data_IF_757573834786
#
_entry.id   IF_757573834786
#
_cell.length_a   1.000
_cell.length_b   1.000
_cell.length_c   1.000
_cell.angle_alpha   90.00
_cell.angle_beta   90.00
_cell.angle_gamma   90.00
#
_symmetry.space_group_name_H-M   'P 1'
#
loop_
_entity.id
_entity.type
_entity.pdbx_description
1 polymer ?
#
# COMPACT_ATOMS: atom_id res chain seq x y z
N UNK A 1 -4.96 -8.78 0.45
CA UNK A 1 -5.12 -8.07 2.05
C UNK A 1 -5.16 -6.69 2.05
N UNK A 2 -4.65 -5.86 0.85
CA UNK A 2 -4.42 -4.67 1.06
C UNK A 2 -5.84 -3.52 0.87
N UNK A 3 -6.63 -4.24 -0.48
CA UNK A 3 -7.89 -3.89 -0.80
C UNK A 3 -8.83 -3.94 0.34
N UNK A 4 -9.02 -5.47 1.06
CA UNK A 4 -10.13 -5.66 2.08
C UNK A 4 -9.07 -4.65 3.26
N UNK A 5 -8.33 -3.98 3.19
CA UNK A 5 -7.70 -3.22 4.28
C UNK A 5 -8.49 -1.97 4.30
N UNK A 6 -8.64 -1.26 2.95
CA UNK A 6 -9.09 -0.06 2.58
C UNK A 6 -10.52 0.35 2.78
N UNK A 7 -11.22 -0.95 2.46
CA UNK A 7 -12.79 -1.26 2.60
C UNK A 7 -13.09 -1.61 4.26
N UNK A 8 -12.59 -1.96 4.85
CA UNK A 8 -12.39 -2.27 6.28
C UNK A 8 -12.21 -0.41 6.89
N UNK A 9 -11.19 0.11 6.64
CA UNK A 9 -11.10 1.52 7.39
C UNK A 9 -12.29 2.66 6.65
N UNK A 10 -12.90 2.44 5.28
CA UNK A 10 -14.03 3.18 5.43
C UNK A 10 -15.13 2.45 6.50
N UNK A 11 -15.61 1.43 6.46
CA UNK A 11 -16.53 1.41 7.44
C UNK A 11 -15.92 1.39 8.65
N UNK A 12 -14.58 1.14 9.08
CA UNK A 12 -14.78 1.79 10.49
C UNK A 12 -14.80 3.29 10.78
N UNK A 13 -14.36 4.03 9.62
CA UNK A 13 -14.72 5.29 9.80
C UNK A 13 -16.06 5.76 10.08
N UNK A 14 -17.01 5.14 9.29
CA UNK A 14 -18.21 5.35 9.29
C UNK A 14 -18.93 4.87 10.89
N UNK A 15 -18.56 3.97 11.70
CA UNK A 15 -18.72 3.61 12.38
C UNK A 15 -18.37 4.78 13.68
N UNK A 16 -16.97 5.34 13.44
CA UNK A 16 -16.43 5.76 14.49
C UNK A 16 -17.62 7.22 14.21
N UNK A 17 -17.70 7.96 13.21
CA UNK A 17 -18.70 8.82 13.00
C UNK A 17 -19.94 8.68 13.57
N UNK A 18 -20.73 7.83 13.48
CA UNK A 18 -21.99 6.89 14.26
C UNK A 18 -21.70 7.07 15.89
N UNK A 19 -20.66 6.26 16.42
CA UNK A 19 -20.58 6.25 17.81
C UNK A 19 -20.14 7.44 18.38
N UNK A 20 -19.92 8.77 17.54
CA UNK A 20 -20.02 10.03 17.71
C UNK A 20 -20.51 10.87 17.95
N UNK A 21 -21.65 10.15 16.64
CA UNK A 21 -23.12 11.17 16.94
C UNK A 21 -22.97 12.41 16.09
N UNK A 22 -21.81 12.22 14.98
CA UNK A 22 -21.17 13.24 13.85
C UNK A 22 -22.16 12.72 12.55
N UNK A 23 -22.67 13.70 12.10
CA UNK A 23 -22.94 13.97 10.60
C UNK A 23 -21.71 12.73 9.48
N UNK A 24 -22.89 12.01 8.97
CA UNK A 24 -22.26 11.01 8.08
C UNK A 24 -21.38 12.14 6.90
N UNK A 25 -20.45 11.33 6.90
CA UNK A 25 -18.69 11.90 5.75
C UNK A 25 -17.99 10.89 5.42
N UNK A 26 -17.99 11.28 4.02
CA UNK A 26 -16.82 10.18 3.52
C UNK A 26 -15.16 10.16 3.71
N UNK A 27 -14.93 9.33 4.25
CA UNK A 27 -13.59 9.17 4.29
C UNK A 27 -12.74 9.52 2.72
N UNK A 28 -11.97 10.26 3.02
CA UNK A 28 -10.94 10.25 1.67
C UNK A 28 -9.41 9.45 1.98
N UNK A 29 -9.08 8.53 1.16
CA UNK A 29 -7.89 8.10 1.36
C UNK A 29 -7.12 8.42 0.45
N UNK A 30 -5.69 8.93 1.13
CA UNK A 30 -4.76 8.85 0.08
C UNK A 30 -3.93 8.15 0.74
N UNK A 31 -2.98 7.71 -0.07
CA UNK A 31 -2.04 5.92 -0.34
C UNK A 31 -0.67 6.43 -0.65
N UNK A 32 0.29 6.07 0.14
CA UNK A 32 1.60 6.07 -0.31
C UNK A 32 2.18 4.42 -0.20
N UNK A 33 3.01 4.48 -1.66
CA UNK A 33 3.77 2.97 -1.49
C UNK A 33 4.89 2.61 -0.27
N UNK A 34 4.69 1.95 0.67
CA UNK A 34 5.75 1.92 1.55
C UNK A 34 7.33 2.04 1.32
N UNK A 35 8.11 3.06 1.63
CA UNK A 35 9.54 3.04 2.02
C UNK A 35 10.07 1.42 1.81
N UNK A 36 9.64 0.89 3.24
CA UNK A 36 10.06 -0.77 4.05
C UNK A 36 9.83 -1.95 2.88
N UNK A 37 9.01 -1.14 1.63
CA UNK A 37 8.95 -2.08 0.67
C UNK A 37 9.93 -2.37 0.01
N UNK A 38 11.23 -1.44 -0.28
CA UNK A 38 12.10 -0.89 -1.20
C UNK A 38 13.34 -1.34 -0.99
N UNK A 39 13.73 -2.58 -1.55
CA UNK A 39 14.97 -2.84 -2.06
C UNK A 39 16.16 -1.66 -2.25
N UNK A 40 17.55 -2.12 -1.69
CA UNK A 40 18.59 -1.29 -2.37
C UNK A 40 19.49 -1.60 -3.27
N UNK A 41 19.29 -3.72 -3.24
CA UNK A 41 20.23 -4.19 -3.38
C UNK A 41 19.67 -4.61 -5.22
N UNK A 42 17.92 -4.76 -5.15
CA UNK A 42 17.61 -4.96 -6.44
C UNK A 42 16.39 -3.64 -6.71
N UNK A 43 16.53 -2.70 -6.87
CA UNK A 43 16.28 -1.62 -7.04
C UNK A 43 14.62 -1.88 -8.41
N UNK A 44 15.15 -2.91 -8.66
CA UNK A 44 14.22 -2.70 -10.85
C UNK A 44 12.90 -3.90 -9.91
N UNK A 45 13.15 -4.64 -8.84
CA UNK A 45 12.29 -5.49 -8.49
C UNK A 45 10.97 -4.68 -7.55
N UNK A 46 11.41 -3.30 -7.13
CA UNK A 46 10.47 -2.53 -6.51
C UNK A 46 9.64 -1.79 -7.56
N UNK A 47 9.59 -2.02 -8.65
CA UNK A 47 8.77 -1.90 -10.11
C UNK A 47 7.96 -2.47 -9.68
N UNK A 48 7.84 -3.80 -9.85
CA UNK A 48 6.82 -4.87 -9.53
C UNK A 48 6.39 -4.70 -8.25
N UNK A 49 7.03 -4.43 -7.13
CA UNK A 49 6.30 -4.24 -5.86
C UNK A 49 5.18 -3.32 -5.84
N UNK A 50 5.56 -2.09 -6.62
CA UNK A 50 5.17 -1.07 -6.36
C UNK A 50 3.52 -1.00 -7.16
N UNK A 51 3.97 -1.90 -8.23
CA UNK A 51 2.87 -1.94 -9.48
C UNK A 51 1.32 -2.43 -8.64
N UNK A 52 2.10 -3.79 -7.75
CA UNK A 52 1.43 -4.64 -6.70
C UNK A 52 0.78 -3.93 -5.88
N UNK A 53 1.38 -2.87 -5.16
CA UNK A 53 0.87 -2.37 -4.07
C UNK A 53 -0.44 -1.07 -4.55
N UNK A 54 -0.18 -0.65 -6.09
CA UNK A 54 -0.83 0.60 -6.25
C UNK A 54 -2.22 -0.42 -6.82
N UNK A 55 -2.04 -1.29 -7.58
CA UNK A 55 -3.18 -1.98 -7.99
C UNK A 55 -4.09 -2.38 -6.67
N UNK A 56 -3.42 -3.41 -5.60
CA UNK A 56 -4.76 -3.74 -4.37
C UNK A 56 -5.12 -2.02 -3.75
N UNK A 57 -4.22 -1.07 -4.21
CA UNK A 57 -4.76 0.07 -3.30
C UNK A 57 -5.83 1.05 -4.32
N UNK A 58 -5.92 0.77 -5.39
CA UNK A 58 -6.74 1.46 -6.59
C UNK A 58 -8.12 0.50 -6.44
N UNK A 59 -7.87 -0.68 -6.45
CA UNK A 59 -8.73 -1.82 -6.35
C UNK A 59 -9.89 -1.66 -4.67
N UNK A 60 -9.22 -1.25 -4.19
CA UNK A 60 -9.44 -1.14 -2.15
C UNK A 60 -10.04 0.39 -2.26
N UNK A 61 -10.46 1.16 -3.59
CA UNK A 61 -11.24 2.65 -3.39
C UNK A 61 -10.12 3.76 -3.06
N UNK A 62 -8.64 3.50 -2.87
CA UNK A 62 -7.99 4.63 -2.51
C UNK A 62 -8.43 5.87 -3.54
N UNK A 63 -8.51 7.18 -2.84
CA UNK A 63 -8.93 8.44 -3.87
C UNK A 63 -7.46 8.57 -4.57
N UNK A 64 -6.85 8.95 -3.66
CA UNK A 64 -5.13 9.52 -4.57
C UNK A 64 -3.58 8.49 -4.22
N UNK A 65 -3.12 8.41 -4.26
CA UNK A 65 -2.02 7.30 -4.31
C UNK A 65 -0.60 7.95 -5.02
N UNK A 66 0.02 8.30 -4.10
CA UNK A 66 1.58 8.38 -4.54
C UNK A 66 2.42 7.31 -4.77
N UNK A 67 3.16 6.87 -5.52
CA UNK A 67 4.21 6.13 -5.99
C UNK A 67 5.91 6.41 -5.48
N UNK A 68 6.35 6.18 -4.64
CA UNK A 68 8.27 6.20 -4.44
C UNK A 68 8.44 5.57 -5.34
N UNK A 69 9.85 6.25 -6.41
CA UNK A 69 10.65 5.64 -7.36
C UNK A 69 11.46 4.63 -6.76
N UNK A 70 11.50 3.63 -7.82
CA UNK A 70 12.23 2.09 -7.61
C UNK A 70 13.47 2.25 -6.85
N UNK A 71 14.15 3.32 -7.06
CA UNK A 71 15.36 3.60 -6.80
C UNK A 71 15.31 4.51 -4.70
N UNK A 72 14.22 5.33 -4.48
CA UNK A 72 14.30 5.79 -3.78
C UNK A 72 14.98 5.18 -2.28
N UNK A 73 15.56 3.72 -2.07
CA UNK A 73 16.13 2.92 -1.40
C UNK A 73 17.67 3.06 -1.22
N UNK A 74 18.15 3.63 -2.72
CA UNK A 74 19.43 3.89 -3.11
C UNK A 74 20.13 5.55 -2.77
N UNK A 75 18.81 6.34 -3.04
CA UNK A 75 18.85 7.95 -2.79
C UNK A 75 17.90 8.79 -3.44
N UNK A 76 18.48 9.77 -3.57
CA UNK A 76 17.65 10.83 -4.31
C UNK A 76 16.66 10.54 -5.98
N UNK A 77 15.81 9.62 -6.42
CA UNK A 77 15.36 9.41 -7.50
C UNK A 77 15.96 10.53 -9.06
N UNK A 78 16.51 9.92 -9.80
CA UNK A 78 16.38 10.26 -10.47
C UNK A 78 15.36 10.54 -11.99
N UNK A 79 15.49 11.53 -12.64
CA UNK A 79 14.19 11.67 -14.05
C UNK A 79 13.48 10.54 -14.14
N UNK A 80 14.23 9.62 -14.67
CA UNK A 80 13.91 8.23 -15.28
C UNK A 80 13.00 7.17 -13.91
N UNK A 81 13.53 7.40 -12.88
CA UNK A 81 12.89 6.30 -11.94
C UNK A 81 11.55 7.45 -11.58
N UNK A 82 11.63 8.52 -11.22
CA UNK A 82 10.18 9.23 -11.28
C UNK A 82 9.07 9.21 -12.50
N UNK A 83 9.62 9.22 -13.67
CA UNK A 83 8.53 8.69 -14.88
C UNK A 83 8.40 7.29 -14.33
N UNK A 84 9.03 6.47 -14.14
CA UNK A 84 8.41 5.16 -14.43
C UNK A 84 7.63 4.82 -12.56
N UNK A 85 7.58 5.69 -11.79
CA UNK A 85 6.80 5.87 -10.74
C UNK A 85 4.99 6.36 -11.28
N UNK A 86 5.05 7.19 -12.29
CA UNK A 86 4.11 7.68 -12.86
C UNK A 86 3.40 6.77 -13.66
N UNK A 87 4.00 6.67 -14.63
CA UNK A 87 3.58 5.24 -16.03
C UNK A 87 2.91 4.53 -15.32
N UNK A 88 3.62 3.71 -13.89
CA UNK A 88 2.87 2.84 -12.94
C UNK A 88 1.46 3.25 -12.66
N UNK A 89 1.34 4.30 -12.78
CA UNK A 89 -0.55 5.07 -12.21
C UNK A 89 -1.07 4.82 -13.22
N UNK A 90 -0.40 5.18 -14.49
CA UNK A 90 -1.07 5.48 -15.66
C UNK A 90 -1.04 4.13 -16.90
N UNK A 91 -0.36 2.94 -16.51
CA UNK A 91 -0.68 1.94 -17.16
C UNK A 91 -1.89 1.20 -16.86
N UNK A 92 -1.79 1.34 -15.05
CA UNK A 92 -3.23 0.87 -14.67
C UNK A 92 -4.56 1.70 -14.62
N UNK A 93 -4.91 2.92 -15.08
CA UNK A 93 -5.60 3.54 -15.50
C UNK A 93 -6.03 3.77 -16.80
N UNK A 94 -4.97 3.78 -17.52
CA UNK A 94 -5.29 3.89 -19.20
C UNK A 94 -5.41 2.54 -19.80
N UNK A 95 -4.67 1.23 -19.28
CA UNK A 95 -4.46 0.00 -20.07
C UNK A 95 -5.24 -0.95 -19.24
N UNK A 96 -5.09 -0.86 -17.94
CA UNK A 96 -5.85 -1.84 -17.11
C UNK A 96 -7.18 -1.72 -16.58
N UNK A 97 -7.66 -0.21 -16.72
CA UNK A 97 -8.82 0.31 -16.99
C UNK A 97 -9.74 0.28 -15.27
N UNK A 98 -8.95 -0.07 -14.28
CA UNK A 98 -9.04 -0.01 -13.09
C UNK A 98 -10.00 1.14 -12.19
N UNK A 99 -10.57 1.72 -13.13
CA UNK A 99 -11.95 3.26 -12.88
C UNK A 99 -12.72 2.51 -12.98
N UNK A 100 -12.98 1.69 -14.12
CA UNK A 100 -14.25 1.22 -14.65
C UNK A 100 -15.06 0.93 -13.51
N UNK A 101 -14.91 -0.33 -12.53
CA UNK A 101 -15.74 -0.40 -11.40
C UNK A 101 -15.44 0.08 -10.57
N UNK A 102 -16.15 0.22 -10.03
CA UNK A 102 -16.15 1.24 -8.05
C UNK A 102 -16.03 0.26 -7.46
N UNK A 103 -16.37 -1.04 -7.12
CA UNK A 103 -15.98 -2.08 -6.04
C UNK A 103 -15.72 -3.48 -6.06
N UNK A 104 -14.43 -3.33 -7.21
CA UNK A 104 -14.43 -4.69 -8.12
C UNK A 104 -14.77 -6.00 -6.67
N UNK A 105 -14.46 -5.41 -5.90
CA UNK A 105 -14.58 -7.13 -4.91
C UNK A 105 -15.61 -7.04 -3.77
N UNK A 106 -16.56 -6.60 -4.46
CA UNK A 106 -18.13 -6.40 -3.75
C UNK A 106 -18.84 -8.17 -4.28
N UNK A 107 -19.01 -8.31 -3.25
CA UNK A 107 -19.82 -10.29 -3.44
C UNK A 107 -18.85 -11.11 -3.00
N UNK A 108 -17.39 -10.58 -3.20
CA UNK A 108 -16.43 -11.77 -3.43
C UNK A 108 -16.08 -12.40 -1.50
N UNK A 109 -16.44 -13.23 -1.04
CA UNK A 109 -16.59 -13.82 -0.15
C UNK A 109 -15.72 -13.99 0.86
N UNK A 110 -14.43 -14.21 -0.11
CA UNK A 110 -12.94 -14.37 0.74
C UNK A 110 -12.48 -12.90 1.12
N UNK A 111 -13.23 -12.19 0.35
CA UNK A 111 -12.55 -10.69 0.65
C UNK A 111 -13.35 -9.52 1.51
N UNK A 112 -14.95 -10.18 1.26
CA UNK A 112 -15.67 -9.32 2.71
C UNK A 112 -15.17 -10.10 4.03
N UNK A 113 -15.41 -11.47 4.33
CA UNK A 113 -15.22 -12.32 5.13
C UNK A 113 -13.45 -11.11 6.07
N UNK A 114 -13.05 -11.34 5.61
CA UNK A 114 -11.18 -10.80 5.29
C UNK A 114 -11.87 -9.57 5.70
N UNK A 115 -12.74 -8.41 5.21
CA UNK A 115 -12.68 -7.45 5.51
C UNK A 115 -13.54 -7.05 6.75
N UNK A 116 -14.53 -7.89 6.92
CA UNK A 116 -14.88 -7.65 8.31
C UNK A 116 -13.84 -8.45 9.70
N UNK A 117 -13.34 -9.64 9.48
CA UNK A 117 -12.30 -9.88 10.46
C UNK A 117 -11.33 -8.41 11.26
N UNK A 118 -11.02 -8.00 9.99
CA UNK A 118 -10.46 -6.79 10.14
C UNK A 118 -10.64 -5.67 10.58
N UNK A 119 -12.11 -5.43 10.63
CA UNK A 119 -12.89 -4.37 11.62
C UNK A 119 -12.81 -4.74 12.89
N UNK A 120 -13.50 -5.92 13.09
CA UNK A 120 -13.17 -6.50 14.68
C UNK A 120 -12.16 -6.31 15.32
N UNK A 121 -10.75 -6.58 14.40
CA UNK A 121 -9.59 -7.00 15.33
C UNK A 121 -9.29 -5.40 15.89
N UNK A 122 -9.34 -4.41 14.45
CA UNK A 122 -8.83 -2.96 14.52
C UNK A 122 -9.68 -2.06 15.18
N UNK A 123 -11.38 -2.48 15.63
CA UNK A 123 -11.88 -1.81 16.54
C UNK A 123 -11.54 -2.06 17.47
N UNK A 124 -11.30 -3.50 18.87
CA UNK A 124 -10.68 -3.37 19.56
C UNK A 124 -9.46 -2.71 19.88
N UNK A 125 -8.63 -2.97 18.87
CA UNK A 125 -7.17 -2.41 18.97
C UNK A 125 -7.92 -0.57 19.50
N UNK A 126 -8.57 -0.07 18.47
CA UNK A 126 -8.31 1.06 18.74
C UNK A 126 -9.49 1.81 20.24
N UNK A 127 -10.35 0.40 21.00
CA UNK A 127 -10.52 0.71 21.75
C UNK A 127 -9.68 0.42 22.82
N UNK A 128 -8.83 -0.50 22.72
CA UNK A 128 -7.97 -0.45 23.94
C UNK A 128 -6.70 0.69 23.81
N UNK A 129 -6.55 1.35 22.56
CA UNK A 129 -5.87 2.39 22.49
C UNK A 129 -6.34 3.81 23.08
N UNK A 130 -7.85 3.52 23.41
CA UNK A 130 -8.22 4.90 23.64
C UNK A 130 -8.08 4.70 25.35
N UNK A 131 -8.26 3.43 25.77
CA UNK A 131 -7.96 2.92 27.40
C UNK A 131 -6.69 3.39 27.82
N UNK A 132 -5.81 3.68 26.52
CA UNK A 132 -4.29 4.06 26.93
C UNK A 132 -3.45 2.95 26.62
N UNK A 133 -3.39 1.33 26.32
CA UNK A 133 -3.28 0.41 25.89
C UNK A 133 -2.84 0.67 24.52
N UNK A 134 -1.65 1.14 23.88
CA UNK A 134 -1.32 1.38 22.67
C UNK A 134 -0.69 0.04 21.96
N UNK A 135 -0.93 -0.30 21.19
CA UNK A 135 -0.64 -1.78 20.47
C UNK A 135 1.08 -1.27 20.26
N UNK A 136 1.68 -2.01 20.17
CA UNK A 136 3.23 -1.59 19.70
C UNK A 136 3.12 -1.85 18.04
N UNK A 137 3.97 -1.70 17.47
CA UNK A 137 3.65 -1.71 16.20
C UNK A 137 4.40 -3.40 16.09
N UNK A 138 4.11 -4.23 15.50
CA UNK A 138 4.84 -5.32 14.57
C UNK A 138 5.91 -5.24 14.41
N UNK A 139 6.92 -5.01 14.54
CA UNK A 139 8.33 -4.10 14.02
C UNK A 139 8.81 -6.01 13.45
N UNK A 140 8.29 -7.16 13.32
CA UNK A 140 8.84 -8.36 13.31
C UNK A 140 8.82 -8.65 11.81
N UNK A 141 9.51 -8.08 10.93
CA UNK A 141 9.26 -8.72 9.75
C UNK A 141 9.53 -10.46 9.44
N UNK A 142 8.38 -10.78 8.65
CA UNK A 142 8.44 -12.15 9.16
C UNK A 142 10.19 -12.68 8.27
N UNK A 143 10.62 -13.28 9.84
CA UNK A 143 12.19 -13.65 9.73
C UNK A 143 11.99 -15.25 8.78
N UNK A 144 13.10 -15.22 7.77
CA UNK A 144 13.19 -16.27 7.12
C UNK A 144 12.39 -16.61 5.88
N UNK A 145 11.58 -15.62 5.42
CA UNK A 145 10.60 -15.85 4.27
C UNK A 145 11.41 -15.46 3.13
N UNK A 146 11.68 -16.13 2.30
CA UNK A 146 12.40 -15.14 1.21
C UNK A 146 11.89 -14.12 0.38
N UNK A 147 12.42 -12.86 0.20
CA UNK A 147 12.09 -12.00 -0.24
C UNK A 147 13.19 -11.87 -1.59
N UNK A 148 12.25 -12.11 -2.93
CA UNK A 148 13.37 -11.77 -4.30
C UNK A 148 13.65 -10.17 -4.27
N UNK A 149 15.05 -10.08 -4.63
CA UNK A 149 15.91 -9.00 -4.76
C UNK A 149 16.03 -8.54 -3.68
N UNK A 150 15.76 -8.84 -2.41
CA UNK A 150 16.75 -8.65 -0.96
C UNK A 150 16.85 -9.67 -0.25
N UNK A 151 16.58 -11.14 -0.37
CA UNK A 151 17.48 -12.16 0.33
C UNK A 151 17.62 -13.39 -0.73
N UNK A 152 16.59 -13.34 -1.74
CA UNK A 152 16.85 -14.60 -2.51
C UNK A 152 16.61 -13.73 -3.94
N UNK A 153 16.92 -14.43 -5.06
CA UNK A 153 17.25 -14.24 -6.67
C UNK A 153 17.53 -13.04 -6.89
N UNK A 154 18.81 -12.72 -6.30
CA UNK A 154 19.31 -11.39 -6.43
C UNK A 154 20.58 -11.46 -7.83
N UNK A 155 19.88 -10.33 -8.46
CA UNK A 155 20.66 -10.08 -10.07
C UNK A 155 22.41 -10.55 -9.54
N UNK A 156 23.28 -11.32 -10.95
CA UNK A 156 24.21 -11.72 -10.90
C UNK A 156 25.31 -10.34 -10.87
N UNK A 157 24.94 -9.14 -11.04
CA UNK A 157 25.46 -8.00 -11.52
C UNK A 157 24.88 -6.99 -10.76
N UNK A 158 25.51 -5.94 -10.33
CA UNK A 158 24.76 -4.73 -9.36
C UNK A 158 24.34 -3.68 -10.89
N UNK A 159 23.00 -3.27 -10.17
CA UNK A 159 22.49 -2.38 -11.53
C UNK A 159 23.40 -0.95 -11.15
N UNK A 160 23.44 -0.30 -12.37
CA UNK A 160 23.73 1.46 -11.44
C UNK A 160 22.19 2.19 -11.31
N UNK A 161 22.90 2.78 -9.87
CA UNK A 161 21.92 3.35 -9.32
C UNK A 161 20.86 4.59 -9.97
N UNK A 162 19.75 4.55 -10.25
CA UNK A 162 18.81 5.88 -10.88
C UNK A 162 18.75 6.88 -10.26
N UNK A 163 19.77 7.70 -9.65
CA UNK A 163 19.64 8.44 -8.47
C UNK A 163 20.20 9.93 -9.06
N UNK A 164 19.75 11.19 -8.48
CA UNK A 164 20.37 12.16 -8.79
C UNK A 164 21.79 12.39 -8.32
N UNK A 165 22.95 12.60 -9.10
CA UNK A 165 24.50 13.13 -8.96
C UNK A 165 24.13 14.42 -7.63
N UNK A 166 24.70 14.08 -6.53
CA UNK A 166 24.97 15.48 -5.66
C UNK A 166 25.97 15.88 -6.05
N UNK A 167 25.71 17.42 -6.85
CA UNK A 167 26.35 18.61 -7.40
C UNK A 167 27.00 19.24 -6.05
#
# INVERSE_FOLDING_TARGET
LTLAKFRAMRLLWARLLEVNGAAPANLRLHVETSFRMSASRDPHSNILRATAAVFGAGLGGADTIAVLPFSIAQGLPDRFARRIARNVQNILLAESNLWRVADAASGAGYVEHLTEALCEKAWRHFQRAMDGDWPQPDSTRAEGLPVIGTSAYLPPTEYPPAIEALR
#
